data_IF_173852211521
#
_entry.id   IF_173852211521
#
_cell.length_a   1.000
_cell.length_b   1.000
_cell.length_c   1.000
_cell.angle_alpha   90.00
_cell.angle_beta   90.00
_cell.angle_gamma   90.00
#
_symmetry.space_group_name_H-M   'P 1'
#
loop_
_entity.id
_entity.type
_entity.pdbx_description
1 polymer ?
#
# COMPACT_ATOMS: atom_id res chain seq x y z
N UNK A 1 -4.11 -50.68 3.51
CA UNK A 1 -5.06 -50.33 2.52
C UNK A 1 -6.28 -50.20 3.15
N UNK A 2 -6.48 -48.77 3.63
CA UNK A 2 -7.81 -48.06 3.56
C UNK A 2 -7.35 -47.11 2.57
N UNK A 3 -8.42 -47.07 1.39
CA UNK A 3 -9.02 -46.64 0.20
C UNK A 3 -9.08 -45.26 0.37
N UNK A 4 -8.43 -44.18 0.58
CA UNK A 4 -8.88 -42.48 0.57
C UNK A 4 -9.86 -42.58 -0.48
N UNK A 5 -10.83 -42.08 0.03
CA UNK A 5 -12.40 -41.35 -0.42
C UNK A 5 -12.08 -40.42 -1.13
N UNK A 6 -12.26 -39.94 -2.16
CA UNK A 6 -12.05 -39.10 -3.57
C UNK A 6 -13.73 -38.95 -3.35
N UNK A 7 -14.09 -38.20 -2.88
CA UNK A 7 -15.42 -37.75 -2.87
C UNK A 7 -15.31 -37.47 -4.27
N UNK A 8 -15.27 -37.29 -5.40
CA UNK A 8 -16.07 -36.58 -6.62
C UNK A 8 -17.28 -35.61 -6.66
N UNK A 9 -17.20 -34.22 -5.89
CA UNK A 9 -18.06 -33.34 -6.70
C UNK A 9 -17.79 -32.99 -7.67
N UNK A 10 -19.80 -33.31 -8.12
CA UNK A 10 -19.83 -33.03 -9.67
C UNK A 10 -19.28 -31.85 -10.83
N UNK A 11 -18.42 -30.93 -10.40
CA UNK A 11 -18.06 -29.66 -10.03
C UNK A 11 -16.82 -29.65 -9.89
N UNK A 12 -15.83 -30.01 -10.75
CA UNK A 12 -14.41 -29.81 -11.26
C UNK A 12 -13.37 -29.38 -9.77
N UNK A 13 -13.85 -29.39 -8.12
CA UNK A 13 -13.41 -29.22 -7.18
C UNK A 13 -13.17 -30.21 -6.54
N UNK A 14 -11.82 -30.74 -5.91
CA UNK A 14 -11.55 -31.66 -5.31
C UNK A 14 -11.71 -31.21 -3.62
N UNK A 15 -12.61 -31.32 -3.04
CA UNK A 15 -12.59 -31.23 -1.73
C UNK A 15 -12.17 -32.26 -0.99
N UNK A 16 -10.70 -31.93 -0.86
CA UNK A 16 -10.23 -33.59 -0.31
C UNK A 16 -10.34 -33.69 1.65
N UNK A 17 -10.65 -34.20 1.83
CA UNK A 17 -10.75 -34.81 3.21
C UNK A 17 -9.45 -34.77 3.87
N UNK A 18 -9.41 -33.26 5.17
CA UNK A 18 -8.08 -33.15 5.56
C UNK A 18 -7.75 -34.54 6.53
N UNK A 19 -6.35 -34.27 6.19
CA UNK A 19 -5.29 -35.51 7.51
C UNK A 19 -5.26 -34.54 8.65
N UNK A 20 -5.98 -34.77 9.64
CA UNK A 20 -6.09 -34.68 11.14
C UNK A 20 -5.59 -34.89 12.11
N UNK A 21 -4.03 -35.90 11.54
CA UNK A 21 -3.06 -36.32 12.51
C UNK A 21 -1.80 -35.16 12.40
N UNK A 22 -1.44 -35.69 13.47
CA UNK A 22 -0.09 -34.59 13.86
C UNK A 22 0.94 -34.46 12.53
N UNK A 23 1.33 -33.39 12.27
CA UNK A 23 2.53 -33.34 11.18
C UNK A 23 3.61 -33.46 11.64
N UNK A 24 4.66 -34.15 10.95
CA UNK A 24 5.94 -34.43 11.20
C UNK A 24 6.58 -32.75 10.84
N UNK A 25 6.17 -32.33 9.98
CA UNK A 25 7.26 -30.85 9.81
C UNK A 25 5.57 -30.04 8.75
N UNK A 26 5.80 -28.85 9.61
CA UNK A 26 5.47 -27.54 8.90
C UNK A 26 5.77 -26.17 8.31
N UNK A 27 5.52 -25.66 7.30
CA UNK A 27 5.70 -24.57 6.98
C UNK A 27 4.83 -23.79 6.48
N UNK A 28 4.41 -22.64 6.87
CA UNK A 28 3.70 -21.25 6.99
C UNK A 28 3.84 -19.76 5.84
N UNK A 29 3.14 -19.65 5.40
CA UNK A 29 2.99 -18.23 4.87
C UNK A 29 1.63 -17.55 4.80
N UNK A 30 2.10 -16.31 4.30
CA UNK A 30 0.63 -15.42 3.97
C UNK A 30 0.85 -14.99 2.69
N UNK A 31 -0.56 -15.51 2.04
CA UNK A 31 -0.49 -15.08 0.62
C UNK A 31 -0.98 -13.43 0.21
N UNK A 32 -0.30 -12.51 0.28
CA UNK A 32 -0.43 -10.96 -0.22
C UNK A 32 -0.95 -10.94 -1.69
N UNK A 33 -2.00 -10.13 -1.81
CA UNK A 33 -2.39 -8.89 -3.20
C UNK A 33 -1.22 -8.22 -3.13
N UNK A 34 -0.61 -7.89 -4.07
CA UNK A 34 0.59 -6.47 -4.43
C UNK A 34 -0.35 -5.50 -4.97
N UNK A 35 -1.09 -4.36 -4.81
CA UNK A 35 -1.70 -3.63 -5.60
C UNK A 35 -0.64 -2.45 -6.53
N UNK A 36 -1.01 -1.42 -7.57
CA UNK A 36 -0.08 -0.77 -8.48
C UNK A 36 0.64 -0.23 -7.95
N UNK A 37 0.45 0.53 -6.34
CA UNK A 37 0.88 1.29 -5.71
C UNK A 37 1.94 0.55 -5.06
N UNK A 38 2.21 -0.88 -5.11
CA UNK A 38 3.15 -1.60 -4.25
C UNK A 38 2.79 -2.02 -2.46
N UNK A 39 1.70 -1.19 -2.41
CA UNK A 39 0.78 -1.84 -1.23
C UNK A 39 0.70 -3.28 -0.86
N UNK A 40 0.84 -4.17 0.31
CA UNK A 40 0.73 -5.63 0.21
C UNK A 40 -0.32 -5.82 1.40
N UNK A 41 -1.36 -6.51 0.70
CA UNK A 41 -2.86 -7.03 1.41
C UNK A 41 -2.82 -8.47 1.82
N UNK A 42 -3.36 -8.68 3.13
CA UNK A 42 -3.26 -9.82 3.36
C UNK A 42 -4.29 -10.38 3.20
N UNK A 43 -4.39 -11.60 2.13
CA UNK A 43 -5.62 -12.25 1.45
C UNK A 43 -5.82 -13.64 2.17
N UNK A 44 -4.69 -14.21 2.71
CA UNK A 44 -5.21 -15.42 3.38
C UNK A 44 -3.89 -16.26 3.93
N UNK A 45 -4.02 -17.22 4.93
CA UNK A 45 -2.35 -17.99 5.35
C UNK A 45 -2.85 -19.39 4.49
N UNK A 46 -1.33 -20.05 4.23
CA UNK A 46 -1.20 -21.27 3.35
C UNK A 46 -0.37 -21.95 4.12
N UNK A 47 -0.50 -22.84 4.61
CA UNK A 47 0.41 -24.42 5.82
C UNK A 47 0.71 -25.21 4.44
N UNK A 48 1.50 -25.48 4.48
CA UNK A 48 1.93 -27.03 4.12
C UNK A 48 2.52 -27.62 5.37
N UNK A 49 2.06 -28.81 5.06
CA UNK A 49 1.66 -30.19 6.27
C UNK A 49 2.41 -31.19 5.68
N UNK A 50 3.62 -31.65 5.93
CA UNK A 50 4.23 -33.31 5.38
C UNK A 50 3.60 -34.72 7.24
N UNK A 51 3.57 -35.41 6.62
CA UNK A 51 3.49 -36.37 7.88
C UNK A 51 4.56 -37.39 7.45
N UNK A 52 4.74 -38.95 8.66
CA UNK A 52 5.31 -40.12 8.98
C UNK A 52 4.94 -40.64 7.81
N UNK A 53 4.19 -40.80 7.07
CA UNK A 53 3.31 -42.20 6.12
C UNK A 53 3.91 -41.53 4.64
N UNK A 54 4.37 -40.52 4.51
CA UNK A 54 4.67 -39.24 3.14
C UNK A 54 3.49 -38.85 2.59
N UNK A 55 2.34 -38.95 2.95
CA UNK A 55 1.37 -38.02 2.97
C UNK A 55 1.72 -36.29 2.86
N UNK A 56 0.60 -35.69 2.45
CA UNK A 56 1.34 -34.23 3.12
C UNK A 56 0.09 -33.41 2.63
N UNK A 57 -0.82 -32.21 2.93
CA UNK A 57 -1.28 -31.35 2.85
C UNK A 57 -1.22 -29.76 2.73
N UNK A 58 -1.99 -29.02 1.33
CA UNK A 58 -1.60 -27.62 2.26
C UNK A 58 -3.16 -27.30 2.54
N UNK A 59 -3.09 -26.23 3.08
CA UNK A 59 -4.42 -25.46 3.90
C UNK A 59 -4.64 -24.16 3.36
N UNK A 60 -5.36 -23.67 2.74
CA UNK A 60 -5.19 -22.30 2.48
C UNK A 60 -6.33 -21.63 3.31
N UNK A 61 -6.45 -20.53 4.10
CA UNK A 61 -7.44 -20.01 5.42
C UNK A 61 -7.32 -18.85 4.65
N UNK A 62 -8.93 -18.41 4.20
CA UNK A 62 -8.65 -16.75 3.22
C UNK A 62 -8.72 -15.73 4.74
N UNK A 63 -8.35 -14.84 4.45
CA UNK A 63 -8.69 -13.71 5.48
C UNK A 63 -10.41 -12.86 5.17
N UNK A 64 -11.75 -13.81 4.92
CA UNK A 64 -13.17 -12.84 4.47
C UNK A 64 -12.82 -11.82 5.10
N UNK A 65 -12.54 -11.20 6.16
CA UNK A 65 -12.82 -9.71 6.61
C UNK A 65 -12.11 -8.72 5.83
N UNK A 66 -10.82 -8.91 5.09
CA UNK A 66 -10.11 -8.74 4.37
C UNK A 66 -10.80 -8.49 2.81
N UNK A 67 -11.28 -9.58 2.05
CA UNK A 67 -11.19 -10.35 0.93
C UNK A 67 -12.39 -9.31 0.76
N UNK A 68 -13.89 -9.13 1.98
CA UNK A 68 -14.51 -8.74 1.06
C UNK A 68 -15.40 -7.35 0.75
N UNK A 69 -13.97 -6.86 1.79
CA UNK A 69 -13.88 -5.23 0.90
C UNK A 69 -12.76 -5.01 -0.32
N UNK A 70 -12.11 -6.20 -0.85
CA UNK A 70 -11.17 -5.53 -1.84
C UNK A 70 -12.18 -5.34 -3.00
N UNK A 71 -11.56 -4.31 -4.02
CA UNK A 71 -12.18 -4.59 -5.48
C UNK A 71 -11.26 -5.47 -6.03
N UNK A 72 -12.32 -6.00 -6.89
CA UNK A 72 -12.23 -7.14 -8.14
C UNK A 72 -10.66 -7.13 -8.81
N UNK A 73 -10.83 -5.33 -8.79
CA UNK A 73 -9.07 -4.82 -9.70
C UNK A 73 -7.77 -5.20 -9.04
N UNK A 74 -7.93 -5.66 -7.51
CA UNK A 74 -7.50 -5.45 -6.40
C UNK A 74 -6.69 -6.76 -6.34
N UNK A 75 -8.35 -7.60 -6.40
CA UNK A 75 -7.66 -9.41 -5.73
C UNK A 75 -8.97 -9.64 -6.64
N UNK A 76 -8.58 -11.29 -7.42
CA UNK A 76 -9.70 -11.75 -8.30
C UNK A 76 -9.83 -13.21 -7.71
N UNK A 77 -9.19 -13.73 -6.66
CA UNK A 77 -9.39 -14.97 -6.38
C UNK A 77 -7.99 -15.67 -5.50
N UNK A 78 -7.71 -16.49 -5.34
CA UNK A 78 -6.24 -17.10 -5.49
C UNK A 78 -6.47 -18.88 -6.69
N UNK A 79 -5.26 -18.69 -7.40
CA UNK A 79 -5.97 -19.74 -8.64
C UNK A 79 -5.89 -20.88 -8.06
N UNK A 80 -6.74 -21.62 -8.64
CA UNK A 80 -7.37 -23.31 -8.60
C UNK A 80 -8.24 -22.98 -7.12
N UNK A 81 -8.62 -21.97 -6.70
CA UNK A 81 -9.61 -22.35 -5.12
C UNK A 81 -10.48 -21.65 -5.88
N UNK A 82 -11.84 -22.57 -5.50
CA UNK A 82 -13.13 -21.62 -5.62
C UNK A 82 -13.46 -20.84 -4.45
N UNK A 83 -13.55 -19.81 -4.18
CA UNK A 83 -13.77 -18.78 -3.09
C UNK A 83 -15.14 -18.27 -3.05
N UNK A 84 -16.05 -19.31 -4.08
CA UNK A 84 -17.36 -19.07 -4.14
C UNK A 84 -17.94 -19.84 -2.71
N UNK A 85 -17.06 -20.65 -2.25
CA UNK A 85 -18.06 -21.68 -1.78
C UNK A 85 -17.59 -21.04 -0.19
N UNK A 86 -17.03 -20.21 -0.21
CA UNK A 86 -16.91 -19.51 1.28
C UNK A 86 -16.13 -20.19 2.69
N UNK A 87 -15.63 -20.90 2.10
CA UNK A 87 -14.82 -22.02 3.37
C UNK A 87 -13.86 -21.41 4.16
N UNK A 88 -13.71 -21.89 5.36
CA UNK A 88 -12.87 -21.05 6.61
C UNK A 88 -11.86 -21.73 6.10
N UNK A 89 -11.23 -23.17 5.55
CA UNK A 89 -10.29 -23.83 4.83
C UNK A 89 -10.62 -24.54 3.99
N UNK A 90 -9.59 -24.67 3.10
CA UNK A 90 -9.56 -24.95 1.63
C UNK A 90 -8.05 -26.14 1.67
N UNK A 91 -8.40 -27.36 1.69
CA UNK A 91 -7.61 -28.45 2.06
C UNK A 91 -7.41 -28.95 0.54
N UNK A 92 -6.29 -29.55 0.33
CA UNK A 92 -4.81 -30.06 -0.72
C UNK A 92 -4.63 -31.05 -0.50
N UNK A 93 -5.04 -32.39 0.08
CA UNK A 93 -4.13 -33.22 0.14
C UNK A 93 -3.86 -34.28 -1.04
N UNK A 94 -2.42 -34.80 -0.11
CA UNK A 94 -1.92 -35.49 -1.71
C UNK A 94 -1.47 -34.61 -3.15
N UNK A 95 -1.30 -33.53 -2.80
CA UNK A 95 -1.75 -32.71 -4.50
C UNK A 95 -1.14 -31.10 -4.31
N UNK A 96 -0.13 -30.99 -5.37
CA UNK A 96 -0.02 -29.38 -5.17
C UNK A 96 -0.77 -28.60 -5.73
N UNK A 97 -1.22 -27.64 -4.94
CA UNK A 97 -2.42 -26.59 -5.45
C UNK A 97 -1.73 -25.86 -6.95
N UNK A 98 -2.96 -25.31 -7.68
CA UNK A 98 -2.27 -24.84 -8.73
C UNK A 98 -1.72 -23.29 -8.50
N UNK A 99 -1.94 -22.86 -7.30
CA UNK A 99 -1.44 -21.68 -6.79
C UNK A 99 0.32 -22.00 -6.77
N UNK A 100 0.70 -23.03 -6.12
CA UNK A 100 1.59 -23.24 -5.87
C UNK A 100 2.27 -23.55 -7.55
N UNK A 101 2.20 -24.32 -7.77
CA UNK A 101 2.57 -24.87 -9.53
C UNK A 101 2.90 -23.77 -10.54
N UNK A 102 2.27 -23.33 -10.60
CA UNK A 102 2.31 -21.59 -11.78
C UNK A 102 3.87 -20.53 -11.17
N UNK A 103 4.36 -21.20 -9.76
CA UNK A 103 5.10 -20.09 -9.42
C UNK A 103 6.66 -21.15 -8.87
N UNK A 104 6.86 -22.13 -8.90
CA UNK A 104 7.63 -22.75 -8.50
C UNK A 104 8.17 -23.77 -9.14
N UNK A 105 9.49 -23.97 -9.27
CA UNK A 105 10.40 -25.37 -9.75
C UNK A 105 9.07 -26.40 -9.48
N UNK A 106 9.22 -27.60 -10.99
CA UNK A 106 8.99 -28.42 -10.65
C UNK A 106 10.15 -30.33 -10.07
N UNK A 107 9.62 -31.05 -9.77
CA UNK A 107 10.73 -32.11 -8.92
C UNK A 107 11.42 -32.54 -10.23
N UNK A 108 11.12 -32.64 -11.42
CA UNK A 108 11.33 -32.99 -13.03
C UNK A 108 12.10 -32.34 -13.35
N UNK A 109 12.55 -31.16 -13.02
CA UNK A 109 13.60 -30.21 -13.94
C UNK A 109 15.19 -30.51 -13.21
N UNK A 110 15.51 -31.06 -14.65
CA UNK A 110 16.96 -30.89 -14.35
C UNK A 110 18.09 -29.53 -13.85
N UNK A 111 17.54 -28.22 -13.97
CA UNK A 111 18.39 -27.59 -12.89
C UNK A 111 17.98 -27.27 -11.80
N UNK A 112 17.21 -28.41 -11.21
CA UNK A 112 16.00 -28.22 -10.07
C UNK A 112 17.11 -27.76 -8.71
N UNK A 113 18.16 -28.42 -7.84
CA UNK A 113 18.72 -27.74 -7.34
C UNK A 113 19.79 -27.07 -7.35
N UNK A 114 20.48 -26.70 -7.99
CA UNK A 114 20.30 -25.38 -8.48
C UNK A 114 19.88 -23.95 -8.06
N UNK A 115 18.71 -24.55 -8.51
CA UNK A 115 17.69 -23.25 -8.17
C UNK A 115 17.44 -22.85 -7.08
N UNK A 116 17.36 -24.16 -6.36
CA UNK A 116 16.93 -24.06 -4.59
C UNK A 116 18.05 -23.57 -4.13
N UNK A 117 19.80 -24.15 -4.26
CA UNK A 117 20.44 -23.36 -3.90
C UNK A 117 20.99 -22.33 -4.00
N UNK A 118 20.46 -21.65 -5.41
CA UNK A 118 20.02 -20.38 -5.45
C UNK A 118 19.60 -18.93 -3.87
N UNK A 119 18.34 -19.82 -3.97
CA UNK A 119 17.74 -19.25 -2.48
C UNK A 119 18.06 -19.52 -1.31
N UNK A 120 19.27 -20.53 -1.27
CA UNK A 120 19.72 -20.98 -0.03
C UNK A 120 18.82 -21.98 0.39
N UNK A 121 18.13 -23.20 -0.13
CA UNK A 121 17.72 -24.22 0.22
C UNK A 121 18.54 -25.64 -0.20
N UNK A 122 18.16 -26.42 0.63
CA UNK A 122 19.08 -27.56 0.68
C UNK A 122 18.33 -29.42 0.60
N UNK A 123 16.77 -28.51 0.56
CA UNK A 123 15.32 -29.27 0.66
C UNK A 123 14.49 -29.12 -0.10
N UNK A 124 14.14 -29.70 -1.32
CA UNK A 124 12.67 -29.76 -1.96
C UNK A 124 11.16 -29.07 -1.15
N UNK A 125 10.98 -27.82 -0.99
CA UNK A 125 9.92 -27.23 -0.51
C UNK A 125 9.26 -26.32 -1.29
N UNK A 126 8.17 -26.60 -2.24
CA UNK A 126 8.04 -25.53 -3.20
C UNK A 126 7.36 -24.36 -2.19
N UNK A 127 6.55 -24.36 -1.11
CA UNK A 127 5.98 -23.20 -0.36
C UNK A 127 7.28 -22.23 0.64
N UNK A 128 8.68 -23.18 0.71
CA UNK A 128 9.60 -22.44 1.05
C UNK A 128 10.56 -21.70 0.17
N UNK A 129 10.36 -22.31 -1.08
CA UNK A 129 10.87 -20.99 -2.46
C UNK A 129 9.87 -20.12 -2.76
N UNK A 130 8.54 -20.23 -2.12
CA UNK A 130 7.62 -18.87 -2.73
C UNK A 130 7.84 -17.52 -1.21
N UNK A 131 8.14 -18.62 0.08
CA UNK A 131 8.25 -17.83 0.90
C UNK A 131 9.94 -16.59 0.51
N UNK A 132 10.78 -17.30 0.20
CA UNK A 132 11.81 -16.54 -0.42
C UNK A 132 12.73 -15.92 -1.91
N UNK A 133 11.04 -16.21 -2.49
CA UNK A 133 11.14 -15.32 -3.53
C UNK A 133 9.95 -14.36 -3.99
N UNK A 134 10.32 -13.66 -4.73
CA UNK A 134 9.03 -12.52 -4.84
C UNK A 134 8.30 -13.06 -5.98
N UNK A 135 8.60 -14.12 -6.75
CA UNK A 135 7.79 -14.73 -8.25
C UNK A 135 6.02 -14.73 -8.29
N UNK A 136 5.74 -14.28 -8.88
CA UNK A 136 4.16 -13.85 -9.31
C UNK A 136 3.97 -14.83 -10.38
N UNK A 137 2.76 -15.21 -10.60
CA UNK A 137 2.21 -15.71 -11.96
C UNK A 137 1.61 -14.80 -12.86
N UNK A 138 2.02 -15.48 -13.76
CA UNK A 138 1.55 -14.03 -15.39
C UNK A 138 0.35 -14.06 -14.99
N UNK A 139 -1.07 -14.23 -14.02
CA UNK A 139 -2.40 -14.59 -14.01
C UNK A 139 -2.97 -13.44 -12.78
N UNK A 140 -1.95 -12.99 -11.99
CA UNK A 140 -2.41 -12.27 -10.63
C UNK A 140 -1.04 -11.83 -10.39
N UNK A 141 -1.29 -11.11 -9.35
CA UNK A 141 -0.79 -10.01 -8.27
C UNK A 141 -0.48 -10.67 -6.88
N UNK A 142 -0.35 -11.89 -6.85
CA UNK A 142 0.16 -12.53 -5.45
C UNK A 142 1.49 -13.08 -4.89
N UNK A 143 1.57 -12.80 -4.02
CA UNK A 143 3.05 -13.26 -3.19
C UNK A 143 2.97 -14.08 -1.97
N UNK A 144 3.58 -14.64 -1.69
CA UNK A 144 4.13 -15.20 -0.22
C UNK A 144 5.34 -14.61 0.91
N UNK A 145 4.76 -14.36 1.93
CA UNK A 145 5.59 -13.96 2.78
C UNK A 145 5.83 -15.08 3.72
N UNK A 146 6.85 -15.11 4.56
CA UNK A 146 6.51 -16.36 5.88
C UNK A 146 5.61 -16.24 6.74
N UNK A 147 4.95 -16.73 7.33
CA UNK A 147 3.95 -16.83 8.51
C UNK A 147 4.38 -16.80 9.81
N UNK A 148 3.92 -16.24 10.54
CA UNK A 148 4.22 -16.48 12.42
C UNK A 148 3.82 -16.94 12.70
N UNK A 149 4.01 -18.18 13.72
CA UNK A 149 2.98 -19.12 15.09
C UNK A 149 2.03 -18.11 15.95
N UNK A 150 2.97 -17.13 15.97
CA UNK A 150 2.16 -16.14 17.28
C UNK A 150 1.99 -15.05 16.73
N UNK A 151 0.65 -14.59 17.53
CA UNK A 151 0.52 -13.47 17.35
C UNK A 151 1.04 -12.34 17.74
N UNK A 152 1.27 -11.44 17.50
CA UNK A 152 2.25 -10.38 18.40
C UNK A 152 1.42 -8.49 18.71
N UNK A 153 1.40 -8.56 20.07
CA UNK A 153 1.25 -7.10 20.75
C UNK A 153 2.24 -6.12 20.43
N UNK A 154 2.15 -5.22 19.98
CA UNK A 154 2.86 -4.43 19.84
C UNK A 154 2.76 -2.86 20.59
N UNK A 155 3.09 -2.20 21.42
CA UNK A 155 3.00 -0.53 22.26
C UNK A 155 3.87 0.28 21.01
N UNK A 156 3.18 1.41 20.27
CA UNK A 156 3.54 2.03 19.35
C UNK A 156 3.68 3.64 20.39
N UNK A 157 3.97 4.07 20.94
CA UNK A 157 4.37 5.60 21.24
C UNK A 157 4.60 6.81 19.99
N UNK A 158 5.80 6.16 19.25
CA UNK A 158 6.15 7.72 18.01
C UNK A 158 5.65 7.11 16.69
N UNK A 159 5.10 7.86 15.99
CA UNK A 159 4.39 7.86 14.88
C UNK A 159 5.18 7.86 13.75
N UNK A 160 6.90 8.08 13.54
CA UNK A 160 7.85 7.38 12.97
C UNK A 160 7.86 6.24 12.66
N UNK A 161 7.65 5.42 13.81
CA UNK A 161 7.77 4.33 14.00
C UNK A 161 6.82 3.41 13.32
N UNK A 162 5.81 3.71 14.18
CA UNK A 162 3.98 2.97 13.77
C UNK A 162 4.23 2.72 11.96
N UNK A 163 4.58 3.28 11.37
CA UNK A 163 4.51 2.66 9.45
C UNK A 163 5.14 1.74 9.33
N UNK A 164 6.44 1.55 10.04
CA UNK A 164 7.25 0.13 10.25
C UNK A 164 6.66 -0.53 10.55
N UNK A 165 6.24 -0.48 11.74
CA UNK A 165 5.07 -1.60 12.83
C UNK A 165 4.66 -1.96 11.90
N UNK A 166 3.37 -1.50 11.88
CA UNK A 166 2.34 -2.11 10.43
C UNK A 166 2.85 -2.73 9.44
N UNK A 167 3.65 -2.07 8.46
CA UNK A 167 4.52 -2.90 7.65
C UNK A 167 4.75 -4.85 7.92
N UNK A 168 5.39 -4.57 9.28
CA UNK A 168 6.08 -5.70 9.59
C UNK A 168 5.00 -6.51 10.45
N UNK A 169 3.49 -6.12 10.51
CA UNK A 169 2.78 -6.80 10.81
C UNK A 169 1.77 -7.64 10.11
N UNK A 170 1.56 -9.11 10.88
CA UNK A 170 0.85 -10.08 10.13
C UNK A 170 -0.52 -9.70 10.59
N UNK A 171 -1.64 -10.62 10.08
CA UNK A 171 -3.16 -10.63 10.32
C UNK A 171 -3.21 -11.50 11.88
N UNK A 172 -4.16 -10.54 12.57
CA UNK A 172 -4.44 -10.67 13.95
C UNK A 172 -3.62 -10.36 15.17
N UNK A 173 -2.76 -9.70 14.58
CA UNK A 173 -1.50 -8.51 15.53
C UNK A 173 -2.51 -7.42 16.07
N UNK A 174 -1.72 -7.03 17.20
CA UNK A 174 -2.20 -6.34 17.75
C UNK A 174 -1.59 -4.81 17.92
N UNK A 175 -1.67 -3.69 17.39
CA UNK A 175 -0.80 -2.49 17.40
C UNK A 175 -1.35 -1.90 18.39
N UNK A 176 -1.51 -1.26 19.32
CA UNK A 176 -1.66 -0.45 20.90
C UNK A 176 -1.02 1.07 21.09
N UNK A 177 -1.62 1.82 20.91
CA UNK A 177 -0.99 3.37 20.97
C UNK A 177 -1.94 4.26 22.04
N UNK A 178 -0.71 5.14 22.66
CA UNK A 178 -1.55 6.26 23.46
C UNK A 178 -2.72 7.06 22.92
N UNK A 179 -2.54 7.44 21.70
CA UNK A 179 -3.70 8.21 21.22
C UNK A 179 -3.54 8.14 19.99
N UNK A 180 -4.50 8.48 19.31
CA UNK A 180 -4.52 8.53 17.67
C UNK A 180 -3.87 9.35 16.82
N UNK A 181 -3.53 10.63 17.39
CA UNK A 181 -2.34 11.06 16.72
C UNK A 181 -0.93 10.40 16.64
N UNK A 182 -1.06 9.28 16.87
CA UNK A 182 0.24 8.51 16.26
C UNK A 182 0.12 7.39 14.88
N UNK A 183 -1.49 7.30 15.01
CA UNK A 183 -1.74 6.71 13.30
C UNK A 183 -1.81 8.00 12.71
N UNK A 184 -2.12 8.91 13.16
CA UNK A 184 -2.14 10.35 12.02
C UNK A 184 -2.89 11.44 12.52
N UNK A 185 -1.82 12.73 11.32
CA UNK A 185 -1.69 13.89 12.32
C UNK A 185 -3.48 14.70 11.84
N UNK A 186 -3.95 14.34 11.07
CA UNK A 186 -5.32 14.80 10.65
C UNK A 186 -6.36 13.80 9.93
N UNK A 187 -7.44 14.06 9.58
CA UNK A 187 -8.41 13.09 9.59
C UNK A 187 -8.17 12.20 7.64
N UNK A 188 -7.28 12.82 7.30
CA UNK A 188 -6.89 12.50 5.87
C UNK A 188 -5.79 10.99 6.42
N UNK A 189 -4.99 11.55 7.08
CA UNK A 189 -3.75 10.80 7.44
C UNK A 189 -4.15 9.72 8.39
N UNK A 190 -5.18 9.69 9.34
CA UNK A 190 -5.63 9.07 10.00
C UNK A 190 -6.78 7.85 9.56
N UNK A 191 -7.70 8.42 8.23
CA UNK A 191 -8.59 7.66 7.45
C UNK A 191 -7.35 6.89 6.60
N UNK A 192 -6.48 7.38 6.15
CA UNK A 192 -5.63 6.04 5.54
C UNK A 192 -4.97 5.32 5.90
N UNK A 193 -4.61 5.40 7.48
CA UNK A 193 -3.78 4.39 8.35
C UNK A 193 -4.83 3.56 8.46
N UNK A 194 -5.94 3.86 9.14
CA UNK A 194 -7.23 2.78 9.31
C UNK A 194 -7.66 2.27 8.56
N UNK A 195 -7.39 2.59 7.22
CA UNK A 195 -7.85 1.91 5.70
C UNK A 195 -6.50 0.65 5.51
N UNK A 196 -5.41 0.92 6.13
CA UNK A 196 -4.26 0.20 5.55
C UNK A 196 -4.48 -1.09 7.20
N UNK A 197 -4.41 -0.61 8.09
CA UNK A 197 -4.77 -1.29 9.70
C UNK A 197 -5.92 -2.28 9.18
N UNK A 198 -7.04 -2.28 8.45
CA UNK A 198 -7.50 -3.31 7.61
C UNK A 198 -7.18 -4.21 6.72
N UNK A 199 -6.76 -3.21 5.86
CA UNK A 199 -5.65 -3.91 5.11
C UNK A 199 -4.99 -5.42 5.16
N UNK A 200 -3.96 -4.88 6.52
CA UNK A 200 -2.90 -5.67 7.08
C UNK A 200 -3.58 -6.63 8.30
N UNK A 201 -5.17 -6.56 8.20
CA UNK A 201 -6.00 -7.29 9.12
C UNK A 201 -5.38 -6.96 10.69
N UNK A 202 -5.06 -6.01 11.18
CA UNK A 202 -4.73 -5.82 12.70
C UNK A 202 -5.36 -5.37 13.50
N UNK A 203 -5.31 -5.38 14.83
CA UNK A 203 -6.21 -4.59 15.76
C UNK A 203 -5.53 -3.68 16.07
N UNK A 204 -6.44 -2.55 15.97
CA UNK A 204 -5.93 -1.34 16.66
C UNK A 204 -6.60 -0.91 18.13
N UNK A 205 -5.66 -0.57 19.24
CA UNK A 205 -6.34 -0.07 20.35
C UNK A 205 -5.35 1.19 20.41
N UNK A 206 -6.25 2.47 21.34
CA UNK A 206 -6.20 3.22 21.34
C UNK A 206 -6.64 3.52 22.82
N UNK A 207 -5.59 4.06 23.93
CA UNK A 207 -6.01 4.13 24.87
C UNK A 207 -6.45 5.27 25.71
N UNK A 208 -6.24 6.52 24.82
CA UNK A 208 -6.95 7.61 25.04
C UNK A 208 -8.38 7.88 24.56
N UNK A 209 -8.21 7.67 23.67
CA UNK A 209 -9.67 7.74 22.99
C UNK A 209 -10.41 6.46 23.34
N UNK A 210 -10.36 5.46 24.03
CA UNK A 210 -10.69 4.11 24.36
C UNK A 210 -11.43 3.63 22.86
N UNK A 211 -10.59 3.61 22.02
CA UNK A 211 -10.71 2.87 21.00
C UNK A 211 -10.38 1.27 21.14
N UNK A 212 -10.71 0.68 20.21
CA UNK A 212 -10.78 -1.05 20.32
C UNK A 212 -11.14 -1.48 19.23
N UNK A 213 -10.60 -1.31 18.15
CA UNK A 213 -10.94 -2.03 16.97
C UNK A 213 -10.44 -3.19 16.35
N UNK A 214 -11.24 -4.34 16.02
CA UNK A 214 -10.83 -5.32 15.32
C UNK A 214 -11.01 -5.49 13.78
N UNK A 215 -10.43 -6.61 13.01
CA UNK A 215 -10.65 -6.36 11.60
C UNK A 215 -12.26 -5.98 11.17
N UNK A 216 -13.17 -6.76 11.68
CA UNK A 216 -14.46 -6.60 11.77
C UNK A 216 -14.71 -5.38 11.13
N UNK A 217 -14.19 -4.54 12.22
CA UNK A 217 -14.85 -3.18 12.80
C UNK A 217 -14.63 -2.01 11.94
N UNK A 218 -13.46 -2.34 11.46
CA UNK A 218 -12.89 -1.52 10.41
C UNK A 218 -13.56 -1.38 8.74
N UNK A 219 -14.90 -2.62 8.25
CA UNK A 219 -15.78 -2.34 7.31
C UNK A 219 -16.86 -1.62 7.58
N UNK A 220 -17.80 -1.47 8.89
CA UNK A 220 -18.58 -0.52 9.16
C UNK A 220 -17.76 0.79 9.32
N UNK A 221 -16.48 1.52 10.34
CA UNK A 221 -16.08 2.61 10.11
C UNK A 221 -15.60 3.16 9.47
N UNK A 222 -14.69 2.64 8.42
CA UNK A 222 -14.05 3.13 7.49
C UNK A 222 -15.20 4.26 6.40
N UNK A 223 -16.31 3.62 5.75
CA UNK A 223 -16.72 4.66 5.39
C UNK A 223 -17.68 6.01 6.29
N UNK A 224 -17.63 6.30 7.55
CA UNK A 224 -17.76 7.01 8.25
C UNK A 224 -16.63 7.74 8.31
N UNK A 225 -15.52 7.34 8.55
CA UNK A 225 -14.12 7.97 8.79
C UNK A 225 -13.85 8.80 7.39
N UNK A 226 -13.94 8.07 6.25
CA UNK A 226 -13.77 8.95 5.28
C UNK A 226 -14.64 10.30 5.21
N UNK A 227 -16.30 10.22 5.41
CA UNK A 227 -17.07 10.97 4.93
C UNK A 227 -16.43 12.07 6.05
N UNK A 228 -15.95 11.97 7.76
CA UNK A 228 -15.75 13.24 8.11
C UNK A 228 -13.96 13.70 7.33
N UNK A 229 -13.67 12.48 6.85
CA UNK A 229 -12.24 13.55 6.12
C UNK A 229 -12.91 14.39 5.27
N UNK A 230 -13.79 13.77 4.13
CA UNK A 230 -13.95 14.95 2.96
C UNK A 230 -15.00 16.32 3.65
N UNK A 231 -15.71 15.74 5.37
CA UNK A 231 -16.33 16.98 6.14
C UNK A 231 -14.83 18.24 6.35
N UNK A 232 -13.93 17.68 6.96
CA UNK A 232 -12.69 18.58 7.12
C UNK A 232 -12.51 18.86 6.27
N UNK A 233 -11.48 18.71 4.91
CA UNK A 233 -11.66 19.14 3.63
C UNK A 233 -12.71 20.72 2.99
N UNK A 234 -13.78 20.30 2.99
CA UNK A 234 -15.03 21.05 2.79
C UNK A 234 -14.76 22.61 3.67
N UNK A 235 -14.77 22.04 5.19
CA UNK A 235 -14.75 22.84 6.11
C UNK A 235 -13.18 24.04 5.98
N UNK A 236 -12.58 23.30 5.65
CA UNK A 236 -10.66 24.26 5.21
C UNK A 236 -10.63 24.68 4.54
N UNK A 237 -11.57 24.63 3.29
CA UNK A 237 -11.94 25.53 1.80
C UNK A 237 -12.88 26.43 2.35
N UNK A 238 -14.00 26.34 3.24
CA UNK A 238 -14.70 27.29 3.46
C UNK A 238 -13.97 28.36 3.98
N UNK A 239 -13.20 28.15 5.05
CA UNK A 239 -12.13 28.91 5.96
C UNK A 239 -11.32 29.65 5.09
N UNK A 240 -10.77 28.97 4.18
CA UNK A 240 -9.77 29.90 3.18
C UNK A 240 -10.76 30.60 2.26
N UNK A 241 -11.38 30.41 2.03
CA UNK A 241 -12.43 31.29 1.06
C UNK A 241 -12.47 32.39 1.99
N UNK A 242 -13.70 32.42 2.94
CA UNK A 242 -13.49 33.09 3.72
C UNK A 242 -12.32 34.44 4.12
N UNK A 243 -11.45 33.59 4.55
CA UNK A 243 -9.97 34.25 4.33
C UNK A 243 -9.45 34.84 3.40
N UNK A 244 -10.14 34.71 2.29
CA UNK A 244 -9.28 35.08 1.29
C UNK A 244 -10.13 36.70 0.73
N UNK A 245 -11.26 35.90 1.13
CA UNK A 245 -12.50 37.05 0.88
C UNK A 245 -12.17 38.61 1.65
N UNK A 246 -11.81 38.12 3.27
CA UNK A 246 -11.53 39.22 4.25
C UNK A 246 -10.44 39.80 3.26
N UNK A 247 -9.59 39.38 3.22
CA UNK A 247 -8.04 39.72 2.72
C UNK A 247 -7.74 40.77 1.87
N UNK A 248 -8.98 40.37 0.38
CA UNK A 248 -9.41 41.01 -0.23
C UNK A 248 -9.87 42.05 -0.19
N UNK A 249 -11.29 42.33 1.13
CA UNK A 249 -11.48 43.75 1.00
C UNK A 249 -10.79 44.53 2.12
N UNK A 250 -9.96 44.11 3.16
CA UNK A 250 -9.06 44.38 3.70
C UNK A 250 -8.03 45.12 3.03
N UNK A 251 -7.67 44.82 1.22
CA UNK A 251 -6.93 45.57 0.59
C UNK A 251 -5.48 44.99 0.33
N UNK A 252 -5.14 44.12 0.96
CA UNK A 252 -3.93 43.35 2.10
C UNK A 252 -3.19 42.36 0.51
N UNK A 253 -4.52 41.62 -0.64
CA UNK A 253 -4.07 41.18 -1.59
C UNK A 253 -3.59 41.76 -2.45
N UNK A 254 -1.85 42.05 -2.54
CA UNK A 254 -0.73 42.80 -3.25
C UNK A 254 -0.84 41.90 -4.76
N UNK A 255 -1.04 40.79 -4.84
CA UNK A 255 -0.35 40.24 -5.65
C UNK A 255 1.13 39.53 -5.78
N UNK A 256 1.91 39.12 -6.36
CA UNK A 256 3.13 38.90 -6.40
C UNK A 256 3.92 39.81 -6.45
N UNK A 257 4.59 40.89 -5.06
CA UNK A 257 5.45 41.79 -5.52
C UNK A 257 6.16 41.89 -6.54
N UNK A 258 6.52 42.11 -7.24
CA UNK A 258 7.61 42.66 -7.62
C UNK A 258 9.10 42.30 -8.01
N UNK A 259 9.82 41.55 -9.16
CA UNK A 259 11.38 41.75 -8.42
C UNK A 259 11.99 42.99 -8.18
N UNK A 260 12.74 43.31 -6.67
CA UNK A 260 13.44 44.68 -6.85
C UNK A 260 14.42 44.82 -7.68
N UNK A 261 14.50 46.03 -8.69
CA UNK A 261 15.50 46.43 -9.21
C UNK A 261 15.06 47.87 -9.18
N UNK A 262 16.49 48.31 -8.91
CA UNK A 262 16.92 49.94 -8.82
C UNK A 262 16.30 50.81 -10.00
N UNK A 263 15.12 51.67 -9.61
CA UNK A 263 14.15 52.11 -10.49
C UNK A 263 15.21 52.99 -11.19
N UNK A 264 16.31 53.64 -11.45
CA UNK A 264 17.26 54.30 -11.91
C UNK A 264 17.89 53.66 -12.52
N UNK A 265 18.55 52.46 -12.42
CA UNK A 265 19.62 51.64 -12.98
C UNK A 265 18.67 51.30 -14.18
N UNK A 266 17.58 50.49 -14.21
CA UNK A 266 17.07 49.95 -15.07
C UNK A 266 16.03 51.32 -16.10
N UNK A 267 15.89 52.29 -16.04
CA UNK A 267 15.70 53.48 -16.61
C UNK A 267 16.97 53.60 -17.60
N UNK A 268 18.10 54.00 -17.30
CA UNK A 268 19.57 53.99 -17.89
C UNK A 268 19.96 52.67 -18.99
N UNK A 269 19.40 51.31 -18.14
CA UNK A 269 19.61 50.49 -18.97
C UNK A 269 18.63 49.77 -20.10
N UNK A 270 17.00 50.98 -20.05
CA UNK A 270 16.36 50.72 -20.83
C UNK A 270 16.83 51.79 -22.15
N UNK A 271 17.17 53.13 -21.75
CA UNK A 271 17.13 53.87 -22.63
C UNK A 271 18.87 53.25 -23.44
N UNK A 272 19.42 52.21 -22.80
CA UNK A 272 21.12 52.06 -23.41
C UNK A 272 20.44 50.94 -24.85
N UNK A 273 19.55 49.88 -24.06
CA UNK A 273 19.12 49.09 -25.40
C UNK A 273 18.51 49.97 -26.25
N UNK A 274 17.64 50.74 -25.77
CA UNK A 274 16.54 50.94 -27.53
C UNK A 274 17.82 52.04 -28.26
N UNK A 275 18.82 52.65 -27.69
CA UNK A 275 19.76 52.77 -28.31
C UNK A 275 20.75 52.14 -29.11
N UNK A 276 20.63 50.90 -28.85
CA UNK A 276 21.14 49.98 -29.43
C UNK A 276 22.92 49.75 -28.86
N UNK A 277 22.85 50.28 -27.68
CA UNK A 277 24.32 50.53 -26.81
C UNK A 277 24.42 49.58 -25.76
N UNK A 278 23.61 48.68 -25.62
CA UNK A 278 23.23 47.06 -24.73
C UNK A 278 22.60 46.17 -25.96
N UNK A 279 23.37 44.97 -25.63
CA UNK A 279 22.14 43.79 -25.92
C UNK A 279 21.29 43.24 -24.72
N UNK A 280 20.63 42.67 -25.50
CA UNK A 280 19.12 41.87 -24.44
C UNK A 280 19.44 41.20 -23.36
N UNK A 281 20.80 40.11 -24.23
CA UNK A 281 21.51 39.29 -22.85
C UNK A 281 21.81 39.84 -21.92
N UNK A 282 23.15 41.15 -21.64
CA UNK A 282 23.85 42.00 -21.15
C UNK A 282 22.87 42.88 -19.95
N UNK A 283 21.69 43.34 -20.56
CA UNK A 283 20.77 44.06 -19.37
C UNK A 283 19.90 42.73 -18.57
N UNK A 284 19.45 41.86 -19.30
CA UNK A 284 19.02 40.65 -18.28
C UNK A 284 20.03 40.05 -17.63
N UNK A 285 21.61 40.02 -17.47
CA UNK A 285 22.66 39.53 -16.64
C UNK A 285 22.66 40.79 -15.52
N UNK A 286 22.55 41.57 -16.01
CA UNK A 286 22.75 43.26 -14.77
C UNK A 286 21.30 43.07 -14.17
N UNK A 287 20.41 43.20 -14.94
CA UNK A 287 19.05 43.30 -13.62
C UNK A 287 18.77 42.16 -13.04
N UNK A 288 19.15 40.98 -13.50
CA UNK A 288 18.58 39.50 -13.45
C UNK A 288 17.52 39.12 -13.69
N UNK A 289 16.49 39.99 -14.52
CA UNK A 289 15.04 39.92 -14.97
C UNK A 289 15.04 39.17 -15.72
N UNK A 290 13.78 38.27 -16.05
CA UNK A 290 13.66 37.43 -16.93
C UNK A 290 13.52 38.18 -18.51
N UNK A 291 13.61 38.00 -19.72
CA UNK A 291 13.20 39.17 -20.96
C UNK A 291 11.52 39.06 -21.02
N UNK A 292 10.70 38.30 -20.46
CA UNK A 292 8.95 39.09 -20.42
C UNK A 292 8.90 39.96 -19.51
N UNK A 293 10.14 40.07 -17.84
CA UNK A 293 10.25 40.72 -17.04
C UNK A 293 10.36 42.33 -17.68
N UNK A 294 11.52 42.20 -18.28
CA UNK A 294 12.28 43.49 -18.84
C UNK A 294 11.04 43.73 -19.79
N UNK A 295 10.83 43.33 -20.90
CA UNK A 295 9.50 43.89 -21.94
C UNK A 295 8.38 44.35 -21.31
N UNK A 296 8.11 43.96 -20.01
CA UNK A 296 6.82 44.84 -19.32
C UNK A 296 7.20 45.94 -18.76
N UNK A 297 8.46 45.86 -18.84
CA UNK A 297 8.48 46.91 -17.77
C UNK A 297 9.13 48.00 -18.31
N UNK A 298 9.32 47.86 -19.63
CA UNK A 298 9.74 48.57 -20.89
C UNK A 298 8.59 49.40 -21.30
N UNK A 299 7.57 48.26 -21.32
CA UNK A 299 6.17 48.75 -22.00
C UNK A 299 5.47 49.66 -20.95
N UNK A 300 5.69 49.68 -19.73
CA UNK A 300 5.05 50.17 -18.55
C UNK A 300 5.62 51.72 -19.09
N UNK A 301 6.93 51.82 -18.80
CA UNK A 301 7.79 53.22 -18.71
C UNK A 301 7.64 53.96 -19.91
N UNK A 302 7.60 53.55 -21.29
CA UNK A 302 6.74 54.18 -22.05
C UNK A 302 5.98 54.72 -22.23
N UNK A 303 4.41 54.00 -20.81
CA UNK A 303 3.06 54.48 -21.03
C UNK A 303 3.25 55.35 -19.99
N UNK A 304 4.45 55.66 -19.58
CA UNK A 304 4.27 57.08 -18.18
C UNK A 304 5.08 58.45 -18.76
N UNK A 305 5.29 57.99 -19.68
CA UNK A 305 6.30 59.38 -20.64
C UNK A 305 5.29 60.34 -21.88
N UNK A 306 4.57 59.54 -21.92
CA UNK A 306 3.30 59.97 -22.42
C UNK A 306 1.57 60.54 -21.66
#
# INVERSE_FOLDING_TARGET
MRRNRTMSGRDGGTYTTPILEKPSYRNSGIIKAVTASGEKIQVARIDYESFENEEFQYIISPFWDIIDVLSPKVFQGIPGIDMELRLEHYYRVNYVPVFITERTPGESREDLWELLESVGLDYYDRLEWLIRTNLRAAIDNLIVERARDERKKTSVSEREVFRKVLEDSQYGDIIEVPDLRVVGRNSKECTKQLNRLMHYGVHLISRKESVDLEVKDYQALLPVFYRMYQMDEENRKNEQKKGIERAKKEGVYAGRKRKEVDEELLIDLIGKFQNGKLELEEVLEITGLSRSTFYRRMKAFREKEF
#
